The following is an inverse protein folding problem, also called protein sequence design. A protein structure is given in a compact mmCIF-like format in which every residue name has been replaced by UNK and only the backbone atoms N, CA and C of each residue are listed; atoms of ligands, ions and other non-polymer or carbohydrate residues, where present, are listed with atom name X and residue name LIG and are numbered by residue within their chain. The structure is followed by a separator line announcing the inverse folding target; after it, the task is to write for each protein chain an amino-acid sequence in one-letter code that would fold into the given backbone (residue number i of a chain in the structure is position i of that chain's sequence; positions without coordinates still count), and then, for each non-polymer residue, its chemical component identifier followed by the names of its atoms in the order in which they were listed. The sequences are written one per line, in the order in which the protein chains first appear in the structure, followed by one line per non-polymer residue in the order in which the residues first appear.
data_IF_697378691872
#
_entry.id   IF_697378691872
#
_cell.length_a   1.000
_cell.length_b   1.000
_cell.length_c   1.000
_cell.angle_alpha   90.00
_cell.angle_beta   90.00
_cell.angle_gamma   90.00
#
_symmetry.space_group_name_H-M   'P 1'
#
loop_
_entity.id
_entity.type
_entity.pdbx_description
1 polymer ?
#
# COMPACT_ATOMS: atom_id res chain seq x y z
N UNK A 1 -10.13 -34.87 18.59
CA UNK A 1 -10.05 -34.01 18.81
C UNK A 1 -9.84 -33.31 18.26
N UNK A 2 -8.89 -33.23 17.95
CA UNK A 2 -8.91 -32.08 17.86
C UNK A 2 -9.00 -31.40 17.07
N UNK A 3 -8.56 -31.70 17.44
CA UNK A 3 -8.36 -30.63 17.40
C UNK A 3 -7.67 -30.41 17.02
N UNK A 4 -7.52 -30.32 16.83
CA UNK A 4 -7.26 -29.17 16.36
C UNK A 4 -6.97 -28.29 15.92
N UNK A 5 -7.78 -29.37 15.79
CA UNK A 5 -7.61 -28.09 15.60
C UNK A 5 -7.56 -27.46 15.25
N UNK A 6 -7.52 -27.61 15.25
CA UNK A 6 -7.06 -26.68 15.16
C UNK A 6 -7.24 -26.25 14.43
N UNK A 7 -7.36 -26.29 14.65
CA UNK A 7 -6.86 -25.48 14.56
C UNK A 7 -7.82 -25.17 14.45
N UNK A 8 -7.59 -25.37 14.09
CA UNK A 8 -7.90 -25.02 14.43
C UNK A 8 -8.41 -24.00 13.92
N UNK A 9 -8.61 -24.42 14.45
CA UNK A 9 -8.53 -23.90 14.36
C UNK A 9 -8.87 -22.96 14.69
N UNK A 10 -8.91 -23.76 14.50
CA UNK A 10 -9.09 -22.65 14.83
C UNK A 10 -9.19 -22.04 14.77
N UNK A 11 -9.69 -22.52 14.14
CA UNK A 11 -9.73 -21.71 14.79
C UNK A 11 -9.16 -20.86 14.48
N UNK A 12 -8.92 -21.23 14.23
CA UNK A 12 -9.03 -20.53 14.13
C UNK A 12 -8.36 -19.67 13.88
N UNK A 13 -8.45 -19.62 13.95
CA UNK A 13 -7.61 -18.79 13.76
C UNK A 13 -7.38 -18.44 13.01
N UNK A 14 -7.23 -18.54 12.67
CA UNK A 14 -6.30 -17.55 12.81
C UNK A 14 -6.29 -17.09 11.95
N UNK A 15 -6.19 -17.20 12.59
CA UNK A 15 -5.23 -16.70 12.23
C UNK A 15 -4.15 -16.57 11.75
N UNK A 16 -4.45 -16.36 11.98
CA UNK A 16 -3.58 -15.73 11.27
C UNK A 16 -2.99 -15.64 10.18
N UNK A 17 -3.23 -15.99 10.32
CA UNK A 17 -3.03 -15.90 9.22
C UNK A 17 -2.96 -14.70 8.71
N UNK A 18 -3.27 -14.66 8.90
CA UNK A 18 -3.46 -13.36 8.71
C UNK A 18 -2.19 -12.80 8.78
N UNK A 19 -1.72 -12.72 9.11
CA UNK A 19 -1.10 -11.97 9.28
C UNK A 19 -0.35 -11.24 8.08
N UNK A 20 -0.11 -11.62 7.00
CA UNK A 20 0.84 -11.64 5.89
C UNK A 20 -0.52 -10.63 5.09
N UNK A 21 -1.34 -9.96 5.78
CA UNK A 21 -2.27 -9.15 5.47
C UNK A 21 -2.09 -8.20 4.46
N UNK A 22 -3.14 -7.68 3.77
CA UNK A 22 -2.58 -6.46 2.75
C UNK A 22 -2.43 -5.19 3.72
N UNK A 23 -2.11 -3.92 3.24
CA UNK A 23 -1.63 -2.70 4.10
C UNK A 23 -2.76 -1.85 4.60
N UNK A 24 -3.75 -2.52 4.51
CA UNK A 24 -4.73 -1.55 4.31
C UNK A 24 -5.63 -1.37 6.15
N UNK A 25 -5.76 -2.41 6.78
CA UNK A 25 -6.11 -2.59 8.28
C UNK A 25 -5.48 -1.45 8.92
N UNK A 26 -5.79 -0.60 9.67
CA UNK A 26 -4.73 0.27 10.55
C UNK A 26 -4.04 1.30 10.06
N UNK A 27 -3.91 1.24 8.91
CA UNK A 27 -2.65 1.79 8.20
C UNK A 27 -3.11 3.04 7.63
N UNK A 28 -2.14 4.30 7.62
CA UNK A 28 -2.87 5.79 7.67
C UNK A 28 -3.19 5.75 6.37
N UNK A 29 -4.32 7.32 6.27
CA UNK A 29 -4.39 7.43 5.14
C UNK A 29 -3.90 8.37 4.65
N UNK A 30 -3.55 8.80 3.31
CA UNK A 30 -3.24 9.73 2.67
C UNK A 30 -3.52 9.92 1.32
N UNK A 31 -3.58 11.15 1.08
CA UNK A 31 -4.16 11.83 -0.34
C UNK A 31 -3.12 12.06 -1.38
N UNK A 32 -3.23 11.06 -2.95
CA UNK A 32 -2.59 12.15 -3.94
C UNK A 32 -2.52 13.64 -3.90
N UNK A 33 -2.08 14.74 -4.02
CA UNK A 33 -1.87 15.73 -4.23
C UNK A 33 -0.13 16.20 -5.00
N UNK A 34 -0.72 17.54 -6.20
CA UNK A 34 0.45 17.94 -6.00
C UNK A 34 0.63 17.50 -7.65
N UNK A 35 0.36 16.48 -8.03
CA UNK A 35 0.87 16.04 -9.26
C UNK A 35 -0.24 17.39 -10.36
N UNK A 36 1.00 17.65 -11.24
CA UNK A 36 0.59 18.36 -12.46
C UNK A 36 -1.23 17.79 -13.13
N UNK A 37 -1.73 19.31 -13.67
CA UNK A 37 -3.11 19.00 -14.11
C UNK A 37 -2.78 18.02 -15.61
N UNK A 38 -4.03 17.05 -15.19
CA UNK A 38 -3.18 16.03 -16.83
C UNK A 38 -2.64 15.00 -16.49
N UNK A 39 -1.69 14.86 -15.41
CA UNK A 39 -0.39 13.91 -14.97
C UNK A 39 -0.87 13.32 -13.73
N UNK A 40 -0.42 12.10 -13.75
CA UNK A 40 -0.72 11.00 -12.42
C UNK A 40 0.45 10.78 -12.30
N UNK A 41 0.32 10.20 -10.58
CA UNK A 41 1.56 10.11 -9.84
C UNK A 41 1.99 8.13 -10.03
N UNK A 42 2.86 8.20 -10.71
CA UNK A 42 2.78 6.57 -11.30
C UNK A 42 3.12 5.29 -10.00
N UNK A 43 2.44 4.65 -10.05
CA UNK A 43 2.44 3.18 -9.07
C UNK A 43 2.75 2.43 -9.38
N UNK A 44 4.31 2.24 -9.12
CA UNK A 44 5.22 1.53 -9.12
C UNK A 44 6.07 0.00 -8.87
N UNK A 45 6.06 -1.05 -9.14
CA UNK A 45 6.44 -2.72 -8.64
C UNK A 45 7.27 -2.33 -8.14
N UNK A 46 8.05 -1.49 -7.67
CA UNK A 46 9.15 -0.99 -6.41
C UNK A 46 9.34 -0.03 -5.94
N UNK A 47 10.61 0.50 -5.19
CA UNK A 47 11.10 1.86 -5.21
C UNK A 47 11.89 2.49 -5.48
N UNK A 48 11.13 2.97 -6.77
CA UNK A 48 12.67 3.45 -7.63
C UNK A 48 11.85 3.68 -8.67
N UNK A 49 12.19 4.79 -9.82
CA UNK A 49 11.57 4.81 -11.29
C UNK A 49 12.27 3.88 -12.32
N UNK A 50 12.69 3.14 -11.77
CA UNK A 50 13.67 2.03 -12.86
C UNK A 50 12.52 0.80 -12.47
N UNK A 51 11.91 0.86 -11.59
CA UNK A 51 10.47 -0.27 -11.68
C UNK A 51 9.47 -0.13 -12.58
N UNK A 52 8.57 -1.46 -13.11
CA UNK A 52 7.69 -1.30 -13.79
C UNK A 52 6.29 -0.07 -13.11
N UNK A 53 5.97 1.05 -14.11
CA UNK A 53 4.71 1.58 -13.67
C UNK A 53 3.33 0.54 -14.04
N UNK A 54 2.31 0.44 -12.76
CA UNK A 54 1.93 -0.73 -13.05
C UNK A 54 0.32 0.51 -12.61
N UNK A 55 0.48 1.46 -12.71
CA UNK A 55 -1.28 2.11 -12.55
C UNK A 55 -0.44 3.82 -12.45
N UNK A 56 -1.25 5.00 -13.07
CA UNK A 56 -1.40 6.34 -12.27
C UNK A 56 -2.74 6.50 -11.52
N UNK A 57 -2.41 7.35 -10.84
CA UNK A 57 -2.95 7.92 -9.63
C UNK A 57 -3.23 9.43 -9.58
N UNK A 58 -4.10 9.88 -9.98
CA UNK A 58 -4.65 11.22 -10.31
C UNK A 58 -4.92 11.94 -8.95
N UNK A 59 -4.64 13.26 -8.76
CA UNK A 59 -4.97 14.01 -7.39
C UNK A 59 -6.10 13.18 -6.66
N UNK A 60 -6.20 13.14 -5.54
CA UNK A 60 -7.48 13.27 -4.92
C UNK A 60 -7.61 11.42 -4.80
N UNK A 61 -6.75 10.55 -5.39
CA UNK A 61 -6.94 9.22 -5.33
C UNK A 61 -6.34 9.15 -3.38
N UNK A 62 -6.67 7.98 -2.44
CA UNK A 62 -6.55 7.81 -1.32
C UNK A 62 -6.14 6.10 -1.64
N UNK A 63 -4.81 6.63 -0.62
CA UNK A 63 -4.00 4.79 0.05
C UNK A 63 -3.68 4.84 1.19
N UNK A 64 -3.19 3.78 1.27
CA UNK A 64 -3.00 3.57 2.61
C UNK A 64 -1.39 3.21 3.11
N UNK A 65 -1.33 4.09 3.61
CA UNK A 65 0.81 3.65 3.53
C UNK A 65 1.36 2.94 4.27
N UNK A 66 2.00 1.73 4.57
CA UNK A 66 2.12 0.92 4.87
C UNK A 66 4.08 1.12 5.89
N UNK A 67 4.60 1.54 4.86
CA UNK A 67 6.17 2.21 5.52
C UNK A 67 6.72 2.92 4.29
N UNK A 68 7.79 3.41 4.62
CA UNK A 68 8.48 4.55 3.86
C UNK A 68 9.76 4.57 3.89
N UNK A 69 10.16 4.64 3.13
CA UNK A 69 11.69 4.76 3.12
C UNK A 69 12.63 5.29 1.94
N UNK A 70 14.13 5.73 2.84
CA UNK A 70 14.34 7.06 1.39
C UNK A 70 15.88 6.17 0.37
N UNK A 71 15.57 6.23 -0.85
CA UNK A 71 16.47 5.60 -1.38
C UNK A 71 16.70 6.77 -2.41
N UNK A 72 17.79 6.84 -2.74
CA UNK A 72 19.05 7.72 -3.60
C UNK A 72 18.06 8.83 -3.74
N UNK A 73 17.55 9.35 -2.69
CA UNK A 73 17.05 11.11 -2.17
C UNK A 73 15.99 11.12 -2.68
N UNK A 74 15.10 10.26 -2.70
CA UNK A 74 13.81 10.45 -2.85
C UNK A 74 12.86 9.28 -1.75
N UNK A 75 12.05 9.70 -1.26
CA UNK A 75 11.68 8.95 -0.15
C UNK A 75 10.17 8.35 -0.84
N UNK A 76 10.53 6.69 -0.61
CA UNK A 76 9.64 5.92 -1.39
C UNK A 76 8.42 5.04 -0.54
N UNK A 77 7.17 5.50 -0.61
CA UNK A 77 5.95 4.48 0.43
C UNK A 77 5.49 3.42 -0.23
N UNK A 78 5.27 2.82 0.22
CA UNK A 78 4.54 1.54 -0.28
C UNK A 78 3.43 1.40 0.21
N UNK A 79 2.25 1.70 -0.49
CA UNK A 79 1.11 1.94 -0.44
C UNK A 79 0.19 1.12 -0.77
N UNK A 80 -1.08 0.92 -0.39
CA UNK A 80 -2.21 -0.17 -1.03
C UNK A 80 -3.51 0.84 -1.57
N UNK A 81 -3.82 0.43 -2.74
CA UNK A 81 -5.39 2.04 -3.03
C UNK A 81 -6.33 1.59 -1.76
N UNK A 82 -6.51 2.82 -1.25
CA UNK A 82 -7.71 2.46 -0.77
C UNK A 82 -9.18 1.74 -0.80
N UNK A 83 -9.77 1.77 -2.31
CA UNK A 83 -10.72 1.68 -2.81
C UNK A 83 -10.40 0.30 -3.32
N UNK A 84 -9.21 -0.47 -3.97
CA UNK A 84 -8.76 -1.58 -4.24
C UNK A 84 -7.38 -1.82 -3.21
N UNK A 85 -8.00 -2.46 -1.96
CA UNK A 85 -6.71 -2.53 -1.50
C UNK A 85 -5.81 -4.24 -2.11
N UNK A 86 -5.95 -5.00 -2.79
CA UNK A 86 -5.35 -5.80 -3.25
C UNK A 86 -4.17 -4.73 -4.45
N UNK A 87 -4.21 -3.59 -5.00
CA UNK A 87 -3.79 -3.27 -5.74
C UNK A 87 -2.38 -2.64 -4.73
N UNK A 88 -1.49 -2.70 -4.83
CA UNK A 88 -0.25 -2.44 -4.39
C UNK A 88 0.58 -2.28 -4.74
N UNK A 89 1.89 -0.99 -4.69
CA UNK A 89 3.10 -0.94 -5.26
C UNK A 89 3.53 0.39 -3.90
N UNK A 90 4.53 1.10 -5.28
CA UNK A 90 5.32 1.95 -4.72
C UNK A 90 4.93 3.26 -5.26
N UNK A 91 5.47 4.74 -4.42
CA UNK A 91 4.75 6.08 -4.50
C UNK A 91 5.94 6.72 -4.51
N UNK A 92 6.29 7.78 -4.78
CA UNK A 92 6.63 8.68 -4.10
C UNK A 92 6.30 9.62 -3.28
N UNK A 93 7.31 9.78 -1.90
CA UNK A 93 6.12 10.20 -0.74
C UNK A 93 5.84 12.17 -1.13
N UNK A 94 6.59 12.83 -1.77
CA UNK A 94 6.32 14.01 -2.42
C UNK A 94 5.09 14.06 -2.62
N UNK A 95 4.52 13.38 -3.27
CA UNK A 95 2.79 13.47 -3.74
C UNK A 95 2.30 13.12 -2.57
N UNK A 96 2.50 13.18 -1.67
CA UNK A 96 1.22 12.53 -1.16
C UNK A 96 0.94 13.30 0.49
N UNK A 97 -0.23 13.44 0.80
CA UNK A 97 -0.61 14.46 2.00
C UNK A 97 -1.76 13.82 2.95
N UNK A 98 -1.28 13.62 4.22
CA UNK A 98 -1.64 12.73 5.15
C UNK A 98 -3.34 13.31 5.49
N UNK A 99 -3.79 12.64 5.29
CA UNK A 99 -5.79 12.42 5.70
C UNK A 99 -6.19 13.19 6.88
#
# INVERSE_FOLDING_TARGET
MFRFIVCAMAAGTLTACVAAGPVTVGAPRYEVSGVEEGDMLKLRAGPGTGYTIQAGLPNGTVVRVRECSRIGGTRWCEVALDDSPGMTGYVSQTYLTKL
#
